data_IF_926778542861
#
_entry.id   IF_926778542861
#
_cell.length_a   1.000
_cell.length_b   1.000
_cell.length_c   1.000
_cell.angle_alpha   90.00
_cell.angle_beta   90.00
_cell.angle_gamma   90.00
#
_symmetry.space_group_name_H-M   'P 1'
#
loop_
_entity.id
_entity.type
_entity.pdbx_description
1 polymer ?
#
# COMPACT_ATOMS: atom_id res chain seq x y z
N UNK A 1 -11.79 -16.49 5.82
CA UNK A 1 -13.14 -15.46 4.96
C UNK A 1 -13.61 -14.33 6.01
N UNK A 2 -13.23 -13.22 5.84
CA UNK A 2 -13.42 -12.05 6.43
C UNK A 2 -12.41 -10.93 6.12
N UNK A 3 -11.47 -10.95 5.01
CA UNK A 3 -10.64 -9.85 4.54
C UNK A 3 -10.86 -9.36 3.48
N UNK A 4 -11.94 -9.60 2.61
CA UNK A 4 -12.28 -8.84 1.52
C UNK A 4 -13.15 -7.35 1.55
N UNK A 5 -12.31 -6.83 2.84
CA UNK A 5 -13.23 -5.54 3.51
C UNK A 5 -12.28 -4.03 3.04
N UNK A 6 -11.09 -4.00 2.37
CA UNK A 6 -10.09 -2.64 2.35
C UNK A 6 -9.73 -2.94 0.77
N UNK A 7 -10.35 -3.32 -0.37
CA UNK A 7 -10.04 -3.14 -2.03
C UNK A 7 -10.63 -2.04 -2.47
N UNK A 8 -11.33 -0.88 -1.43
CA UNK A 8 -12.14 0.25 -1.83
C UNK A 8 -11.63 1.17 -1.64
N UNK A 9 -10.88 2.27 -0.96
CA UNK A 9 -10.13 2.98 -1.10
C UNK A 9 -9.26 3.62 -1.89
N UNK A 10 -8.58 2.92 -2.69
CA UNK A 10 -7.45 3.41 -3.62
C UNK A 10 -8.59 4.26 -4.98
N UNK A 11 -9.66 3.77 -5.31
CA UNK A 11 -10.73 4.10 -6.39
C UNK A 11 -11.57 5.55 -6.10
N UNK A 12 -11.13 6.41 -5.53
CA UNK A 12 -11.61 7.57 -5.07
C UNK A 12 -11.16 8.58 -5.06
N UNK A 13 -9.95 8.93 -5.01
CA UNK A 13 -8.87 9.92 -4.80
C UNK A 13 -8.08 10.13 -6.02
N UNK A 14 -7.75 9.26 -6.76
CA UNK A 14 -7.27 9.72 -8.51
C UNK A 14 -7.94 10.57 -9.21
N UNK A 15 -9.19 10.86 -9.10
CA UNK A 15 -10.27 11.50 -9.68
C UNK A 15 -10.08 13.04 -9.80
N UNK A 16 -9.37 13.10 -9.18
CA UNK A 16 -8.63 14.94 -8.67
C UNK A 16 -7.43 15.04 -9.26
N UNK A 17 -6.28 14.38 -9.44
CA UNK A 17 -5.36 14.52 -10.06
C UNK A 17 -5.47 14.77 -11.60
N UNK A 18 -6.37 15.37 -12.10
CA UNK A 18 -6.62 15.68 -13.57
C UNK A 18 -6.37 17.53 -14.09
N UNK A 19 -5.38 18.39 -13.04
CA UNK A 19 -5.29 19.61 -13.52
C UNK A 19 -3.83 19.97 -13.02
N UNK A 20 -2.93 19.44 -12.41
CA UNK A 20 -1.76 20.30 -12.34
C UNK A 20 -0.73 18.95 -11.00
N UNK A 21 -0.68 17.89 -11.55
CA UNK A 21 0.14 16.94 -10.73
C UNK A 21 1.72 17.19 -11.06
N UNK A 22 2.15 17.88 -9.64
CA UNK A 22 3.51 18.14 -9.16
C UNK A 22 4.38 16.95 -9.64
N UNK A 23 5.64 16.92 -10.07
CA UNK A 23 6.77 15.93 -9.87
C UNK A 23 6.91 15.49 -8.54
N UNK A 24 6.52 15.86 -7.67
CA UNK A 24 6.98 15.18 -6.20
C UNK A 24 5.83 14.43 -5.44
N UNK A 25 4.28 14.77 -6.10
CA UNK A 25 2.94 13.89 -6.13
C UNK A 25 3.74 11.91 -7.06
N UNK A 26 4.12 12.63 -7.75
CA UNK A 26 4.04 11.35 -8.87
C UNK A 26 5.62 10.66 -8.45
N UNK A 27 6.34 11.06 -7.93
CA UNK A 27 7.52 10.33 -7.27
C UNK A 27 7.00 10.00 -6.09
N UNK A 28 6.43 9.95 -5.11
CA UNK A 28 5.38 9.37 -3.89
C UNK A 28 4.62 8.89 -4.19
N UNK A 29 3.65 8.59 -5.38
CA UNK A 29 2.90 7.59 -5.94
C UNK A 29 3.59 6.08 -6.27
N UNK A 30 4.85 6.56 -6.88
CA UNK A 30 5.76 5.75 -7.52
C UNK A 30 6.09 4.95 -6.07
N UNK A 31 6.47 5.15 -5.32
CA UNK A 31 7.12 5.17 -3.85
C UNK A 31 6.33 4.29 -3.21
N UNK A 32 4.81 4.68 -2.75
CA UNK A 32 3.82 4.01 -2.57
C UNK A 32 3.10 2.23 -2.88
N UNK A 33 3.43 2.89 -4.28
CA UNK A 33 3.30 1.36 -5.39
C UNK A 33 4.07 0.80 -5.35
N UNK A 34 5.73 0.56 -5.00
CA UNK A 34 6.45 0.05 -4.92
C UNK A 34 6.33 -0.75 -3.39
N UNK A 35 6.07 -0.03 -2.61
CA UNK A 35 5.86 -0.23 -1.12
C UNK A 35 4.24 -1.35 -0.95
N UNK A 36 3.78 -1.16 -1.82
CA UNK A 36 2.09 -1.84 -2.01
C UNK A 36 2.71 -3.10 -2.62
N UNK A 37 3.42 -3.13 -3.85
CA UNK A 37 3.80 -4.57 -4.65
C UNK A 37 4.97 -5.39 -3.17
N UNK A 38 5.86 -4.88 -2.69
CA UNK A 38 6.33 -5.43 -1.41
C UNK A 38 5.64 -5.94 -0.58
N UNK A 39 4.68 -5.25 -0.30
CA UNK A 39 3.70 -6.05 0.93
C UNK A 39 2.87 -7.30 0.34
N UNK A 40 2.23 -6.81 -1.19
CA UNK A 40 1.57 -7.92 -1.65
C UNK A 40 2.67 -9.20 -1.65
N UNK A 41 3.78 -8.97 -2.10
CA UNK A 41 5.08 -10.06 -2.19
C UNK A 41 5.18 -10.71 -1.15
N UNK A 42 5.39 -10.08 0.22
CA UNK A 42 5.46 -10.43 1.21
C UNK A 42 4.17 -11.41 1.79
N UNK A 43 2.86 -11.19 1.44
CA UNK A 43 1.45 -12.01 1.92
C UNK A 43 1.38 -13.28 0.72
N UNK A 44 1.38 -13.13 -0.09
CA UNK A 44 1.89 -14.00 -1.37
C UNK A 44 2.82 -15.19 -0.88
N UNK A 45 3.93 -14.87 -0.23
CA UNK A 45 4.37 -15.44 0.46
C UNK A 45 4.26 -16.04 1.64
N UNK A 46 3.56 -15.64 2.73
CA UNK A 46 2.79 -15.93 3.94
C UNK A 46 1.91 -16.90 3.82
N UNK A 47 0.84 -16.79 2.26
CA UNK A 47 -0.20 -17.67 1.70
C UNK A 47 0.34 -18.94 1.36
N UNK A 48 1.69 -18.88 0.79
CA UNK A 48 2.38 -19.78 0.27
C UNK A 48 3.14 -20.76 1.32
N UNK A 49 3.50 -20.56 2.54
CA UNK A 49 3.91 -21.09 3.51
C UNK A 49 3.33 -22.37 4.26
N UNK A 50 3.90 -23.23 4.52
CA UNK A 50 3.04 -24.50 5.23
C UNK A 50 3.24 -24.13 6.66
N UNK A 51 4.24 -23.05 6.91
CA UNK A 51 4.34 -22.55 8.40
C UNK A 51 3.60 -21.66 8.82
N UNK A 52 2.77 -22.06 10.03
CA UNK A 52 1.94 -20.86 10.58
C UNK A 52 2.43 -19.74 11.34
N UNK A 53 3.77 -19.87 11.95
CA UNK A 53 4.36 -19.46 12.53
C UNK A 53 5.39 -18.06 11.36
N UNK A 54 5.99 -18.76 10.54
CA UNK A 54 6.21 -17.75 9.37
C UNK A 54 5.49 -17.33 8.79
N UNK A 55 4.16 -17.80 8.21
CA UNK A 55 2.95 -16.71 7.55
C UNK A 55 2.81 -15.59 8.85
N UNK A 56 2.76 -15.63 9.97
CA UNK A 56 2.28 -14.74 10.90
C UNK A 56 3.11 -13.41 10.72
N UNK A 57 5.07 -13.38 10.96
CA UNK A 57 6.38 -13.30 10.61
C UNK A 57 5.85 -12.12 9.20
N UNK A 58 5.58 -13.20 7.93
CA UNK A 58 5.57 -12.21 7.00
C UNK A 58 4.25 -11.34 6.81
N UNK A 59 3.15 -11.51 7.31
CA UNK A 59 1.71 -11.03 7.27
C UNK A 59 2.09 -9.65 8.23
N UNK A 60 3.08 -9.93 9.49
CA UNK A 60 3.32 -8.75 10.60
C UNK A 60 4.57 -7.37 9.79
N UNK A 61 5.24 -8.17 8.60
CA UNK A 61 6.14 -8.10 7.99
C UNK A 61 5.81 -7.03 6.96
N UNK A 62 4.43 -7.61 6.18
CA UNK A 62 3.67 -6.73 5.22
C UNK A 62 2.65 -5.63 5.64
N UNK A 63 2.48 -5.75 6.98
CA UNK A 63 1.57 -4.57 7.41
C UNK A 63 2.62 -3.79 7.91
N UNK A 64 3.66 -3.63 8.37
CA UNK A 64 4.80 -2.82 8.59
C UNK A 64 4.81 -2.11 7.21
N UNK A 65 4.86 -2.56 6.07
CA UNK A 65 5.24 -1.86 4.98
C UNK A 65 3.58 -1.68 4.36
N UNK A 66 2.59 -1.83 4.25
CA UNK A 66 1.26 -0.95 3.85
C UNK A 66 1.54 0.55 4.63
N UNK A 67 1.65 0.18 5.93
CA UNK A 67 1.77 1.69 7.13
C UNK A 67 2.83 1.87 7.03
N UNK A 68 3.66 2.23 5.74
CA UNK A 68 4.53 2.62 5.34
C UNK A 68 3.83 3.34 4.04
N UNK A 69 3.66 2.54 3.09
CA UNK A 69 2.52 3.41 2.34
C UNK A 69 1.87 4.23 2.22
N UNK A 70 0.58 3.63 3.35
CA UNK A 70 -0.23 4.66 4.19
C UNK A 70 0.50 5.85 4.32
N UNK A 71 1.70 5.95 4.60
CA UNK A 71 2.47 7.08 5.21
C UNK A 71 2.70 8.18 4.45
N UNK A 72 3.39 7.40 3.02
CA UNK A 72 3.37 8.16 1.99
C UNK A 72 1.98 8.46 1.20
N UNK A 73 1.25 8.38 1.25
CA UNK A 73 0.38 8.47 0.17
C UNK A 73 -0.28 9.84 1.42
N UNK A 74 -0.67 9.43 2.92
CA UNK A 74 -1.21 10.33 3.81
C UNK A 74 0.26 11.85 3.49
N UNK A 75 1.13 11.67 3.20
CA UNK A 75 1.82 12.75 3.53
C UNK A 75 1.51 13.77 1.83
N UNK A 76 1.41 12.93 0.83
CA UNK A 76 0.90 13.28 -0.79
C UNK A 76 -0.43 14.27 -0.46
N UNK A 77 -1.15 13.23 0.15
CA UNK A 77 -2.95 14.14 0.58
C UNK A 77 -2.83 14.94 1.22
N UNK A 78 -2.17 15.32 2.10
CA UNK A 78 -1.84 16.29 2.99
C UNK A 78 -1.50 17.61 2.52
N UNK A 79 -0.56 17.41 1.70
CA UNK A 79 0.41 18.29 0.82
C UNK A 79 -0.27 19.01 -0.26
N UNK A 80 -1.26 17.82 -1.02
CA UNK A 80 -2.44 18.44 -2.22
C UNK A 80 -3.39 19.07 -2.06
N UNK A 81 -3.77 19.17 -0.69
CA UNK A 81 -4.93 20.03 -0.60
C UNK A 81 -3.82 22.04 0.23
#
# INVERSE_FOLDING_TARGET
MKKIALVLAAAGLVSVAACNRTPTEAAADNVSDNLEVQADNLEAMADNTSNAAEAEALMNASENVEDHADAVENHVENTSM
#
